data_IF_373197190496
#
_entry.id   IF_373197190496
#
_cell.length_a   1.000
_cell.length_b   1.000
_cell.length_c   1.000
_cell.angle_alpha   90.00
_cell.angle_beta   90.00
_cell.angle_gamma   90.00
#
_symmetry.space_group_name_H-M   'P 1'
#
loop_
_entity.id
_entity.type
_entity.pdbx_description
1 polymer ?
#
# COMPACT_ATOMS: atom_id res chain seq x y z
N UNK A 1 -2.04 -46.88 37.94
CA UNK A 1 -2.10 -46.85 35.87
C UNK A 1 -1.64 -47.93 35.28
N UNK A 2 -0.58 -48.88 36.18
CA UNK A 2 0.46 -50.21 35.27
C UNK A 2 -0.97 -50.65 35.07
N UNK A 3 -2.38 -51.41 36.24
CA UNK A 3 -3.22 -52.60 36.28
C UNK A 3 -4.19 -52.12 35.03
N UNK A 4 -4.50 -50.96 34.45
CA UNK A 4 -5.26 -50.83 33.53
C UNK A 4 -4.76 -50.92 31.99
N UNK A 5 -3.35 -50.97 31.98
CA UNK A 5 -2.88 -50.72 30.60
C UNK A 5 -2.77 -52.52 30.83
N UNK A 6 -2.24 -53.35 31.44
CA UNK A 6 -2.26 -54.41 31.34
C UNK A 6 -3.77 -55.54 31.16
N UNK A 7 -5.08 -55.08 31.74
CA UNK A 7 -5.76 -55.51 31.13
C UNK A 7 -6.65 -55.36 30.26
N UNK A 8 -5.98 -54.08 29.21
CA UNK A 8 -6.16 -54.06 27.82
C UNK A 8 -5.70 -54.82 27.14
N UNK A 9 -4.05 -54.67 27.41
CA UNK A 9 -3.15 -55.97 26.30
C UNK A 9 -3.43 -57.41 26.49
N UNK A 10 -4.04 -58.13 27.78
CA UNK A 10 -4.50 -59.14 28.04
C UNK A 10 -5.97 -59.29 26.83
N UNK A 11 -6.71 -58.38 27.05
CA UNK A 11 -8.31 -58.21 25.72
C UNK A 11 -7.57 -58.44 24.84
N UNK A 12 -6.69 -57.68 24.38
CA UNK A 12 -6.25 -57.11 22.88
C UNK A 12 -5.53 -58.76 22.43
N UNK A 13 -4.92 -59.48 23.38
CA UNK A 13 -4.56 -60.55 22.78
C UNK A 13 -5.63 -62.11 22.76
N UNK A 14 -6.47 -61.98 23.47
CA UNK A 14 -7.90 -63.02 23.28
C UNK A 14 -8.77 -62.28 21.91
N UNK A 15 -8.07 -61.72 21.16
CA UNK A 15 -9.36 -60.67 19.97
C UNK A 15 -8.90 -61.28 18.75
N UNK A 16 -9.31 -61.81 17.63
CA UNK A 16 -9.13 -62.53 16.54
C UNK A 16 -8.54 -61.49 15.55
N UNK A 17 -8.02 -62.19 14.44
CA UNK A 17 -6.98 -61.17 14.03
C UNK A 17 -7.93 -59.96 12.84
N UNK A 18 -9.74 -60.34 12.77
CA UNK A 18 -9.86 -59.04 11.93
C UNK A 18 -10.32 -58.23 12.97
N UNK A 19 -10.47 -58.54 14.22
CA UNK A 19 -10.73 -57.58 15.24
C UNK A 19 -9.68 -57.05 16.39
N UNK A 20 -8.62 -57.79 15.49
CA UNK A 20 -6.72 -56.61 16.15
C UNK A 20 -6.70 -55.54 14.95
N UNK A 21 -7.68 -55.68 13.65
CA UNK A 21 -7.19 -54.82 12.57
C UNK A 21 -7.89 -53.43 12.86
N UNK A 22 -9.50 -53.75 13.35
CA UNK A 22 -10.11 -52.28 13.82
C UNK A 22 -9.26 -51.33 14.68
N UNK A 23 -8.52 -51.51 15.72
CA UNK A 23 -7.84 -50.64 16.74
C UNK A 23 -6.51 -49.75 16.07
N UNK A 24 -6.24 -50.75 14.97
CA UNK A 24 -4.79 -50.41 14.46
C UNK A 24 -5.24 -49.19 13.45
N UNK A 25 -6.61 -49.54 12.54
CA UNK A 25 -6.75 -48.48 11.87
C UNK A 25 -7.37 -47.16 12.26
N UNK A 26 -8.07 -47.48 13.60
CA UNK A 26 -8.71 -46.41 14.45
C UNK A 26 -7.53 -45.54 14.18
N UNK A 27 -6.40 -46.03 15.44
CA UNK A 27 -5.33 -45.18 16.08
C UNK A 27 -4.42 -44.54 14.81
N UNK A 28 -4.34 -45.50 13.39
CA UNK A 28 -3.77 -44.56 12.23
C UNK A 28 -4.71 -43.80 11.75
N UNK A 29 -6.09 -43.59 11.82
CA UNK A 29 -7.01 -42.08 11.51
C UNK A 29 -6.59 -41.32 12.69
N UNK A 30 -6.52 -41.09 13.79
CA UNK A 30 -5.93 -40.47 14.52
C UNK A 30 -5.07 -39.75 14.58
N UNK A 31 -4.31 -40.49 14.39
CA UNK A 31 -2.60 -40.49 13.89
C UNK A 31 -2.29 -39.20 12.53
N UNK A 32 -3.38 -39.34 11.70
CA UNK A 32 -3.55 -38.16 10.21
C UNK A 32 -4.15 -37.17 10.40
N UNK A 33 -4.86 -37.12 11.55
CA UNK A 33 -6.02 -36.33 11.96
C UNK A 33 -4.90 -35.46 12.70
N UNK A 34 -4.42 -35.75 13.59
CA UNK A 34 -3.32 -35.23 14.31
C UNK A 34 -2.60 -34.70 13.42
N UNK A 35 -1.73 -35.27 12.59
CA UNK A 35 -0.61 -35.05 11.92
C UNK A 35 -1.14 -33.32 10.81
N UNK A 36 -2.36 -33.57 10.47
CA UNK A 36 -3.39 -32.28 9.29
C UNK A 36 -3.47 -31.24 10.07
N UNK A 37 -4.27 -31.18 11.63
CA UNK A 37 -4.00 -30.09 12.04
C UNK A 37 -2.47 -29.94 12.56
N UNK A 38 -1.48 -30.51 12.88
CA UNK A 38 0.14 -30.08 13.30
C UNK A 38 0.28 -28.67 12.03
N UNK A 39 -0.09 -29.90 10.60
CA UNK A 39 0.41 -29.26 9.28
C UNK A 39 -0.59 -27.59 8.95
N UNK A 40 -1.63 -27.35 9.44
CA UNK A 40 -2.74 -26.14 9.48
C UNK A 40 -1.86 -25.04 10.02
N UNK A 41 -1.33 -25.42 11.57
CA UNK A 41 -0.92 -24.96 12.32
C UNK A 41 0.35 -24.19 11.88
N UNK A 42 1.73 -25.29 11.51
CA UNK A 42 3.02 -25.00 11.13
C UNK A 42 2.34 -24.24 10.04
N UNK A 43 1.95 -24.10 8.95
CA UNK A 43 1.49 -23.43 7.74
C UNK A 43 1.44 -21.60 8.16
N UNK A 44 0.56 -21.70 9.07
CA UNK A 44 0.21 -20.46 9.25
C UNK A 44 1.22 -19.23 9.94
N UNK A 45 1.72 -19.99 11.32
CA UNK A 45 2.92 -19.75 12.05
C UNK A 45 4.16 -19.66 10.82
N UNK A 46 4.43 -20.04 9.53
CA UNK A 46 5.35 -20.13 8.45
C UNK A 46 4.75 -18.80 7.62
N UNK A 47 3.68 -18.39 7.47
CA UNK A 47 3.26 -17.22 6.71
C UNK A 47 3.15 -15.90 7.47
N UNK A 48 3.26 -16.17 8.90
CA UNK A 48 3.25 -14.79 9.87
C UNK A 48 4.91 -14.49 10.41
N UNK A 49 5.76 -15.68 10.01
CA UNK A 49 6.92 -15.13 9.81
C UNK A 49 7.41 -14.62 8.41
N UNK A 50 7.29 -14.80 7.86
CA UNK A 50 7.44 -14.36 6.63
C UNK A 50 7.04 -12.71 6.58
N UNK A 51 5.75 -12.38 6.57
CA UNK A 51 5.23 -11.53 6.93
C UNK A 51 5.84 -10.55 8.00
N UNK A 52 6.33 -11.17 9.03
CA UNK A 52 6.87 -10.32 10.26
C UNK A 52 8.41 -10.32 9.73
N UNK A 53 9.04 -10.97 8.98
CA UNK A 53 10.10 -10.85 8.51
C UNK A 53 10.49 -9.48 7.07
N UNK A 54 9.87 -9.66 6.38
CA UNK A 54 9.13 -8.80 6.02
C UNK A 54 9.18 -6.90 6.28
N UNK A 55 8.47 -7.12 7.25
CA UNK A 55 8.05 -5.81 7.53
C UNK A 55 9.12 -5.57 8.74
N UNK A 56 10.47 -6.39 9.42
CA UNK A 56 11.32 -6.19 10.42
C UNK A 56 12.15 -5.41 8.81
N UNK A 57 12.66 -5.93 8.02
CA UNK A 57 13.37 -5.89 7.01
C UNK A 57 13.22 -4.44 6.09
N UNK A 58 11.67 -3.72 6.18
CA UNK A 58 11.50 -2.84 5.97
C UNK A 58 11.32 -1.74 6.82
N UNK A 59 11.47 -2.03 8.27
CA UNK A 59 11.76 -1.26 9.78
C UNK A 59 13.33 -0.62 9.75
N UNK A 60 14.45 -2.02 8.94
CA UNK A 60 16.02 -1.85 9.07
C UNK A 60 16.18 -0.73 7.94
N UNK A 61 15.44 -0.42 6.31
CA UNK A 61 15.71 0.14 5.83
C UNK A 61 15.46 1.48 5.95
N UNK A 62 14.06 1.76 6.64
CA UNK A 62 13.73 3.34 7.14
C UNK A 62 14.55 3.62 8.53
N UNK A 63 15.46 2.96 9.39
CA UNK A 63 16.23 3.02 10.17
C UNK A 63 17.49 3.28 10.33
N UNK A 64 17.80 2.81 8.96
CA UNK A 64 19.40 2.99 8.26
C UNK A 64 19.51 4.02 7.49
N UNK A 65 18.21 4.41 6.94
CA UNK A 65 18.51 5.92 5.87
C UNK A 65 18.07 6.95 6.56
N UNK A 66 17.71 6.93 8.08
CA UNK A 66 17.44 8.34 8.80
C UNK A 66 17.61 9.18 8.40
N UNK A 67 18.99 9.35 8.68
CA UNK A 67 19.96 10.32 8.16
C UNK A 67 19.84 10.98 7.19
N UNK A 68 19.76 10.42 5.62
CA UNK A 68 19.60 10.46 4.68
C UNK A 68 18.15 11.16 3.96
N UNK A 69 17.22 10.65 4.82
CA UNK A 69 15.93 11.33 4.90
C UNK A 69 15.85 12.44 5.45
N UNK A 70 16.08 12.84 6.79
CA UNK A 70 16.70 13.72 7.74
C UNK A 70 17.22 15.20 6.65
N UNK A 71 18.34 14.89 6.25
CA UNK A 71 19.10 15.78 5.64
C UNK A 71 18.33 16.20 4.36
N UNK A 72 17.62 15.38 3.71
CA UNK A 72 16.97 15.60 2.45
C UNK A 72 15.94 16.40 2.60
N UNK A 73 14.75 16.19 4.23
CA UNK A 73 13.85 17.00 4.27
C UNK A 73 14.27 18.26 5.02
N UNK A 74 15.02 18.19 5.15
CA UNK A 74 15.90 19.61 5.58
C UNK A 74 16.56 20.52 4.48
N UNK A 75 16.76 19.59 3.47
CA UNK A 75 17.08 20.78 2.62
C UNK A 75 16.38 20.84 1.12
N UNK A 76 14.93 19.94 1.09
CA UNK A 76 13.78 20.42 0.61
C UNK A 76 13.18 21.47 1.82
N UNK A 77 13.08 21.62 3.22
CA UNK A 77 12.46 22.78 3.87
C UNK A 77 13.16 23.70 3.33
N UNK A 78 14.22 24.08 3.52
CA UNK A 78 14.94 25.95 2.97
C UNK A 78 14.92 26.35 2.16
N UNK A 79 14.87 25.31 0.90
CA UNK A 79 14.27 25.40 -0.68
C UNK A 79 13.24 25.93 -0.96
N UNK A 80 12.08 25.31 0.29
CA UNK A 80 10.30 25.71 0.25
C UNK A 80 10.31 27.17 0.95
N UNK A 81 9.66 28.23 0.03
CA UNK A 81 9.51 29.20 0.30
C UNK A 81 8.00 28.55 1.52
N UNK A 82 7.92 29.21 2.30
CA UNK A 82 6.27 29.08 3.21
C UNK A 82 5.40 29.55 2.46
N UNK A 83 5.20 30.53 1.83
CA UNK A 83 4.37 31.70 1.41
C UNK A 83 3.86 31.34 -0.18
N UNK A 84 4.73 30.77 -0.43
CA UNK A 84 4.26 30.02 -1.85
C UNK A 84 4.02 28.46 -1.79
N UNK A 85 3.28 27.99 -0.89
CA UNK A 85 2.82 27.13 -0.28
C UNK A 85 1.02 27.14 -0.37
N UNK A 86 0.69 26.35 -1.53
CA UNK A 86 -1.01 26.10 -2.04
C UNK A 86 -1.94 25.88 -0.87
N UNK A 87 -2.77 26.55 -0.54
CA UNK A 87 -3.98 25.95 0.62
C UNK A 87 -4.63 25.12 -0.57
N UNK A 88 -5.71 24.17 0.42
CA UNK A 88 -6.32 23.68 -0.48
C UNK A 88 -7.30 23.88 -2.02
N UNK A 89 -7.84 25.40 -1.75
CA UNK A 89 -8.26 26.27 -2.41
C UNK A 89 -7.71 26.44 -3.63
N UNK A 90 -6.20 26.72 -3.17
CA UNK A 90 -5.73 27.93 -4.31
C UNK A 90 -4.93 26.86 -5.12
N UNK A 91 -4.47 25.22 -4.34
CA UNK A 91 -4.49 24.23 -5.21
C UNK A 91 -4.89 23.86 -6.55
N UNK A 92 -6.43 23.51 -5.96
CA UNK A 92 -8.14 23.27 -7.38
C UNK A 92 -7.30 24.54 -7.97
N UNK A 93 -7.38 25.82 -8.24
CA UNK A 93 -7.38 27.04 -8.57
C UNK A 93 -5.88 26.89 -9.81
N UNK A 94 -5.03 26.57 -8.84
CA UNK A 94 -3.72 26.44 -9.72
C UNK A 94 -3.70 25.28 -10.77
N UNK A 95 -4.33 24.25 -10.54
CA UNK A 95 -4.03 23.04 -11.49
C UNK A 95 -5.48 23.39 -12.67
N UNK A 96 -6.40 23.84 -12.56
CA UNK A 96 -7.24 24.48 -13.20
C UNK A 96 -6.96 25.17 -14.29
N UNK A 97 -6.29 26.16 -14.06
CA UNK A 97 -5.38 27.49 -14.67
C UNK A 97 -4.65 26.80 -15.48
N UNK A 98 -3.30 25.25 -15.16
CA UNK A 98 -2.90 24.58 -16.11
C UNK A 98 -3.49 24.19 -16.84
N UNK A 99 -4.58 23.24 -16.32
CA UNK A 99 -5.36 22.84 -17.54
C UNK A 99 -6.24 23.42 -18.94
N UNK A 100 -6.67 24.62 -18.35
CA UNK A 100 -7.61 25.32 -19.28
C UNK A 100 -6.51 25.78 -20.69
N UNK A 101 -5.16 26.07 -19.65
CA UNK A 101 -4.58 26.52 -20.93
C UNK A 101 -3.94 25.27 -22.11
N UNK A 102 -4.74 24.49 -21.82
CA UNK A 102 -4.43 23.44 -23.18
C UNK A 102 -5.38 22.83 -23.46
N UNK A 103 -7.08 23.57 -23.01
CA UNK A 103 -7.92 23.10 -23.87
C UNK A 103 -8.70 21.54 -23.72
N UNK A 104 -8.07 21.01 -22.44
CA UNK A 104 -8.44 19.54 -22.66
C UNK A 104 -10.13 19.58 -21.62
N UNK A 105 -10.62 18.43 -22.32
CA UNK A 105 -11.76 17.97 -21.50
C UNK A 105 -11.45 17.41 -20.43
N UNK A 106 -12.03 17.99 -19.51
CA UNK A 106 -11.38 17.66 -17.99
C UNK A 106 -12.57 17.59 -16.58
N UNK A 107 -12.21 16.34 -15.94
CA UNK A 107 -13.34 16.41 -14.69
C UNK A 107 -12.04 16.39 -13.25
N UNK A 108 -12.10 17.05 -12.39
CA UNK A 108 -11.59 17.31 -11.17
C UNK A 108 -12.42 17.16 -10.19
N UNK A 109 -11.71 16.23 -9.06
CA UNK A 109 -12.37 15.83 -7.83
C UNK A 109 -11.99 17.00 -6.68
N UNK A 110 -12.98 17.50 -5.64
CA UNK A 110 -12.28 17.89 -4.32
C UNK A 110 -11.01 18.07 -3.49
N UNK A 111 -10.23 18.63 -3.20
CA UNK A 111 -9.03 18.49 -2.63
C UNK A 111 -8.79 17.56 -1.79
N UNK A 112 -8.40 16.48 -1.11
CA UNK A 112 -8.70 15.46 -0.33
C UNK A 112 -7.21 16.22 1.08
N UNK A 113 -7.77 17.06 2.06
CA UNK A 113 -6.62 17.39 2.91
C UNK A 113 -5.67 16.31 3.89
N UNK A 114 -4.97 16.08 3.95
CA UNK A 114 -4.31 15.18 5.18
C UNK A 114 -2.82 16.01 5.79
N UNK A 115 -3.84 16.13 6.98
CA UNK A 115 -2.96 16.58 8.14
C UNK A 115 -1.93 15.67 8.66
N UNK A 116 -1.05 16.34 8.65
CA UNK A 116 0.19 16.23 9.82
C UNK A 116 0.50 16.82 10.51
N UNK A 117 1.46 16.70 11.73
CA UNK A 117 2.20 17.58 12.77
C UNK A 117 2.77 19.16 11.97
N UNK A 118 3.70 19.05 10.88
CA UNK A 118 4.89 19.55 9.92
C UNK A 118 3.35 20.44 8.78
N UNK A 119 2.96 19.74 8.53
CA UNK A 119 2.20 19.92 7.06
C UNK A 119 1.36 19.57 6.34
N UNK A 120 0.56 19.83 5.91
CA UNK A 120 -0.57 19.17 5.12
C UNK A 120 -0.49 18.91 3.52
N UNK A 121 -0.77 17.63 3.84
CA UNK A 121 -0.73 17.32 2.17
C UNK A 121 -2.26 17.25 1.32
N UNK A 122 -2.29 17.76 0.56
CA UNK A 122 -3.33 18.17 -0.34
C UNK A 122 -3.66 17.08 -1.64
N UNK A 123 -4.71 16.61 -1.72
CA UNK A 123 -4.66 15.47 -2.77
C UNK A 123 -6.12 15.61 -4.23
N UNK A 124 -5.48 15.83 -5.40
CA UNK A 124 -6.31 15.83 -5.97
C UNK A 124 -6.10 14.73 -7.27
N UNK A 125 -7.52 14.72 -7.33
CA UNK A 125 -7.65 13.69 -8.84
C UNK A 125 -8.23 14.24 -9.89
N UNK A 126 -8.10 14.26 -11.07
CA UNK A 126 -7.90 14.71 -12.41
C UNK A 126 -7.97 14.10 -13.61
N UNK A 127 -9.13 13.84 -14.00
CA UNK A 127 -9.83 13.10 -15.31
C UNK A 127 -9.60 13.94 -16.23
N UNK A 128 -8.89 13.18 -17.40
CA UNK A 128 -8.91 13.70 -19.11
C UNK A 128 -9.09 12.73 -19.98
N UNK A 129 -10.07 13.43 -20.91
CA UNK A 129 -11.14 12.32 -21.58
C UNK A 129 -10.31 13.00 -22.73
N UNK A 130 -10.63 12.04 -23.92
CA UNK A 130 -9.95 12.42 -25.28
C UNK A 130 -8.78 13.51 -25.72
N UNK A 131 -7.34 13.04 -24.87
CA UNK A 131 -6.62 13.60 -24.54
C UNK A 131 -5.55 12.92 -25.84
N UNK A 132 -4.75 13.86 -26.31
CA UNK A 132 -3.65 13.03 -27.16
C UNK A 132 -2.50 13.20 -26.22
N UNK A 133 -1.40 12.26 -26.94
CA UNK A 133 0.00 11.80 -26.00
C UNK A 133 0.46 13.46 -26.12
N UNK A 134 0.83 14.16 -26.83
CA UNK A 134 1.25 15.37 -27.36
C UNK A 134 0.90 16.12 -25.86
N UNK A 135 -0.15 16.58 -25.48
CA UNK A 135 -1.01 17.43 -24.86
C UNK A 135 -0.55 16.91 -23.32
N UNK A 136 -0.56 15.51 -22.87
CA UNK A 136 -0.47 15.02 -22.03
C UNK A 136 1.05 15.32 -21.44
N UNK A 137 1.82 15.35 -22.28
CA UNK A 137 3.41 15.42 -22.09
C UNK A 137 3.58 17.24 -21.69
N UNK A 138 3.18 17.65 -22.04
CA UNK A 138 3.11 18.94 -22.32
C UNK A 138 2.55 19.44 -20.91
N UNK A 139 1.13 19.15 -20.30
CA UNK A 139 0.91 19.07 -19.22
C UNK A 139 1.67 18.58 -18.48
N UNK A 140 2.15 17.89 -18.29
CA UNK A 140 3.12 16.87 -16.94
C UNK A 140 4.08 17.74 -16.75
N UNK A 141 4.60 18.01 -18.04
CA UNK A 141 6.40 18.96 -17.67
C UNK A 141 5.76 20.76 -17.08
N UNK A 142 4.49 21.36 -17.41
CA UNK A 142 3.90 22.84 -16.79
C UNK A 142 4.02 22.67 -15.31
N UNK A 143 3.03 21.14 -15.13
CA UNK A 143 3.28 20.83 -13.76
C UNK A 143 4.58 20.29 -13.12
N UNK A 144 5.85 19.64 -14.01
CA UNK A 144 6.90 19.83 -13.31
C UNK A 144 7.55 21.30 -12.92
N UNK A 145 7.65 21.96 -13.56
CA UNK A 145 8.14 23.22 -13.09
C UNK A 145 7.60 24.28 -12.22
N UNK A 146 6.29 23.51 -11.46
CA UNK A 146 5.90 23.83 -10.07
C UNK A 146 6.42 23.19 -9.19
N UNK A 147 7.23 22.55 -9.24
CA UNK A 147 8.07 21.78 -8.18
C UNK A 147 8.91 22.71 -7.24
N UNK A 148 8.70 22.45 -6.33
CA UNK A 148 8.55 21.40 -4.97
C UNK A 148 7.12 21.74 -4.67
N UNK A 149 6.03 22.64 -5.22
CA UNK A 149 4.71 23.20 -4.62
C UNK A 149 3.92 22.42 -5.34
N UNK A 150 3.82 21.75 -6.31
CA UNK A 150 3.28 20.65 -7.03
C UNK A 150 3.66 19.55 -7.42
N UNK A 151 2.77 18.32 -7.46
CA UNK A 151 4.16 17.41 -7.32
C UNK A 151 2.45 16.10 -8.24
N UNK A 152 3.06 15.49 -8.86
CA UNK A 152 2.54 14.24 -9.76
C UNK A 152 2.66 13.05 -8.39
N UNK A 153 1.45 12.68 -8.39
CA UNK A 153 2.40 11.16 -7.68
C UNK A 153 1.48 9.79 -8.24
N UNK A 154 0.61 10.05 -9.34
CA UNK A 154 0.09 8.62 -10.15
C UNK A 154 -0.42 9.52 -11.42
N UNK A 155 0.19 8.23 -12.37
CA UNK A 155 -0.45 8.96 -13.51
C UNK A 155 -1.20 7.28 -13.90
N UNK A 156 -2.52 7.19 -14.71
CA UNK A 156 -3.13 5.96 -15.29
C UNK A 156 -3.67 6.52 -16.70
N UNK A 157 -3.07 5.68 -17.63
CA UNK A 157 -3.77 5.93 -18.93
C UNK A 157 -4.66 4.50 -19.41
N UNK A 158 -5.57 4.93 -19.89
CA UNK A 158 -6.28 4.21 -20.25
C UNK A 158 -6.54 4.71 -22.12
N UNK A 159 -6.53 3.31 -22.57
CA UNK A 159 -6.73 3.70 -24.50
C UNK A 159 -8.23 3.67 -24.52
N UNK A 160 -8.56 4.58 -25.41
CA UNK A 160 -9.85 4.44 -26.40
C UNK A 160 -9.67 3.20 -26.85
N UNK A 161 -10.39 2.23 -26.97
CA UNK A 161 -10.90 1.26 -27.62
C UNK A 161 -11.40 1.65 -29.11
N UNK A 162 -11.75 2.93 -29.52
CA UNK A 162 -12.61 3.25 -30.83
C UNK A 162 -11.63 3.76 -31.51
N UNK A 163 -10.65 4.78 -30.58
CA UNK A 163 -9.61 5.83 -31.31
C UNK A 163 -8.65 5.31 -30.57
N UNK A 164 -7.57 4.65 -30.74
CA UNK A 164 -6.18 4.87 -29.87
C UNK A 164 -5.66 5.73 -30.25
N UNK A 165 -5.19 6.86 -30.85
CA UNK A 165 -4.78 8.18 -30.41
C UNK A 165 -5.36 8.92 -29.44
N UNK A 166 -6.58 8.53 -28.98
CA UNK A 166 -7.05 9.78 -28.04
C UNK A 166 -6.97 8.45 -26.60
N UNK A 167 -6.27 9.09 -25.82
CA UNK A 167 -6.21 8.98 -24.28
C UNK A 167 -7.04 9.20 -23.17
N UNK A 168 -7.70 8.21 -22.00
CA UNK A 168 -8.08 9.10 -21.05
C UNK A 168 -7.19 8.91 -20.16
N UNK A 169 -6.93 9.85 -19.06
CA UNK A 169 -5.70 9.85 -18.14
C UNK A 169 -6.44 10.07 -16.83
N UNK A 170 -6.15 9.31 -16.23
CA UNK A 170 -6.25 9.50 -14.55
C UNK A 170 -4.88 10.08 -13.79
N UNK A 171 -4.47 11.55 -13.07
CA UNK A 171 -3.87 11.97 -12.81
C UNK A 171 -3.81 12.03 -11.43
N UNK A 172 -3.15 11.82 -10.65
CA UNK A 172 -3.36 11.98 -8.72
C UNK A 172 -2.09 12.82 -8.43
N UNK A 173 -2.41 14.05 -8.30
CA UNK A 173 -1.99 15.70 -8.01
C UNK A 173 -1.76 15.51 -6.27
N UNK A 174 -1.22 15.85 -6.39
CA UNK A 174 -0.49 16.32 -4.54
C UNK A 174 0.34 17.83 -4.26
N UNK A 175 -0.07 18.60 -3.61
CA UNK A 175 0.81 19.43 -3.06
C UNK A 175 0.64 19.59 -1.55
N UNK A 176 1.82 20.06 -1.11
CA UNK A 176 2.22 20.24 -0.06
C UNK A 176 1.76 21.27 0.62
N UNK A 177 1.44 22.16 1.78
CA UNK A 177 0.90 23.40 2.42
C UNK A 177 1.83 23.03 4.00
N UNK A 178 2.90 23.68 4.22
CA UNK A 178 3.20 24.30 5.34
C UNK A 178 2.93 24.76 6.40
N UNK A 179 2.44 24.20 7.58
CA UNK A 179 1.88 24.81 8.56
C UNK A 179 2.62 26.00 9.21
N UNK A 180 2.26 27.01 9.42
CA UNK A 180 2.65 28.38 9.94
C UNK A 180 3.61 28.16 11.87
N UNK A 181 3.71 26.73 12.08
CA UNK A 181 4.84 26.68 13.25
C UNK A 181 5.74 27.31 13.48
N UNK A 182 6.42 28.06 12.64
CA UNK A 182 7.82 28.57 12.73
C UNK A 182 7.65 30.30 13.11
N UNK A 183 6.19 30.79 13.33
CA UNK A 183 6.07 32.05 13.93
C UNK A 183 5.82 31.99 15.14
N UNK A 184 6.41 30.77 16.07
CA UNK A 184 5.64 30.82 17.55
C UNK A 184 6.78 30.36 18.37
N UNK A 185 8.23 31.14 18.27
CA UNK A 185 9.08 31.30 19.05
C UNK A 185 9.67 32.54 19.11
#
# INVERSE_FOLDING_TARGET
>A
MRPFIEKIVCRYKLLNYREKFFPFVFVLFLSLFWISGCFKQTRNLFHDWKFTNAKIKNHRFWIRNKSIIETNLEKVLNVMDPQKTLSGANFAGEVEDIIRGYGLSYSMSSPRTRNSDIFNIHTLQLHCENAKLADLVELEEAIYQKKPYLSLEKVKLHGNLFNPELLEVDFSLCSLQLKDILNGK
#
